data_IF_558320652025
#
_entry.id   IF_558320652025
#
_cell.length_a   1.000
_cell.length_b   1.000
_cell.length_c   1.000
_cell.angle_alpha   90.00
_cell.angle_beta   90.00
_cell.angle_gamma   90.00
#
_symmetry.space_group_name_H-M   'P 1'
#
loop_
_entity.id
_entity.type
_entity.pdbx_description
1 polymer ?
#
# COMPACT_ATOMS: atom_id res chain seq x y z
N UNK A 1 -30.48 -40.10 -8.64
CA UNK A 1 -28.94 -39.89 -9.07
C UNK A 1 -27.70 -39.02 -8.95
N UNK A 2 -27.62 -38.94 -8.27
CA UNK A 2 -26.70 -37.95 -7.36
C UNK A 2 -25.23 -37.87 -8.33
N UNK A 3 -25.20 -36.98 -8.94
CA UNK A 3 -23.72 -36.17 -9.96
C UNK A 3 -22.51 -35.59 -8.52
N UNK A 4 -22.04 -36.95 -7.98
CA UNK A 4 -21.01 -36.54 -6.97
C UNK A 4 -20.10 -36.06 -8.72
N UNK A 5 -19.73 -34.61 -8.49
CA UNK A 5 -18.63 -34.02 -8.74
C UNK A 5 -17.27 -34.16 -8.62
N UNK A 6 -16.68 -35.36 -8.88
CA UNK A 6 -15.37 -36.01 -8.78
C UNK A 6 -14.34 -35.05 -9.80
N UNK A 7 -13.92 -33.96 -9.09
CA UNK A 7 -12.74 -33.25 -9.75
C UNK A 7 -11.72 -34.42 -9.90
N UNK A 8 -11.74 -34.95 -10.91
CA UNK A 8 -10.77 -35.51 -11.86
C UNK A 8 -9.03 -35.22 -11.16
N UNK A 9 -8.25 -36.66 -10.86
CA UNK A 9 -7.02 -36.11 -10.21
C UNK A 9 -5.91 -35.07 -11.25
N UNK A 10 -6.62 -34.72 -12.31
CA UNK A 10 -5.87 -33.54 -13.08
C UNK A 10 -6.42 -32.03 -12.82
N UNK A 11 -6.94 -31.52 -12.30
CA UNK A 11 -7.19 -30.56 -11.52
C UNK A 11 -6.56 -29.98 -10.70
N UNK A 12 -6.29 -30.02 -9.88
CA UNK A 12 -5.10 -29.96 -8.63
C UNK A 12 -3.59 -29.62 -10.15
N UNK A 13 -3.50 -30.33 -10.65
CA UNK A 13 -1.98 -30.31 -11.61
C UNK A 13 -2.32 -29.22 -12.09
N UNK A 14 -3.24 -28.49 -12.70
CA UNK A 14 -3.03 -27.48 -13.56
C UNK A 14 -3.25 -26.38 -12.62
N UNK A 15 -3.29 -25.98 -11.59
CA UNK A 15 -2.95 -24.84 -10.70
C UNK A 15 -1.84 -24.85 -10.52
N UNK A 16 -1.76 -22.84 -10.77
CA UNK A 16 -0.02 -22.57 -10.88
C UNK A 16 0.53 -22.83 -9.58
N UNK A 17 1.70 -22.35 -10.06
CA UNK A 17 2.99 -23.33 -8.91
C UNK A 17 2.84 -22.74 -7.54
N UNK A 18 2.38 -21.61 -7.40
CA UNK A 18 2.32 -21.18 -5.91
C UNK A 18 0.90 -21.68 -5.22
N UNK A 19 -0.25 -21.67 -6.06
CA UNK A 19 -1.53 -22.33 -5.33
C UNK A 19 -1.13 -24.06 -4.97
N UNK A 20 -0.21 -24.61 -5.76
CA UNK A 20 0.04 -25.97 -5.49
C UNK A 20 0.92 -26.04 -4.30
N UNK A 21 1.85 -24.86 -4.40
CA UNK A 21 2.93 -24.75 -2.44
C UNK A 21 2.16 -24.75 -1.29
N UNK A 22 0.77 -24.30 -1.54
CA UNK A 22 -0.47 -23.57 -0.27
C UNK A 22 -0.41 -22.40 0.29
N UNK A 23 0.55 -21.74 -1.28
CA UNK A 23 0.32 -20.01 -0.92
C UNK A 23 -0.61 -19.14 -2.00
N UNK A 24 -2.08 -19.73 -1.27
CA UNK A 24 -3.35 -18.63 -1.84
C UNK A 24 -2.68 -17.47 -1.66
N UNK A 25 -3.56 -16.52 -2.18
CA UNK A 25 -3.56 -14.81 -2.08
C UNK A 25 -4.84 -14.36 -0.91
N UNK A 26 -4.46 -13.68 0.14
CA UNK A 26 -5.68 -13.48 0.79
C UNK A 26 -6.58 -12.35 0.19
N UNK A 27 -7.58 -11.84 0.46
CA UNK A 27 -8.15 -10.82 -0.45
C UNK A 27 -8.24 -9.40 0.21
N UNK A 28 -7.31 -9.74 1.43
CA UNK A 28 -7.70 -8.44 2.51
C UNK A 28 -5.99 -8.10 1.84
N UNK A 29 -4.76 -8.56 1.25
CA UNK A 29 -3.38 -8.68 1.27
C UNK A 29 -2.89 -7.43 1.19
N UNK A 30 -3.80 -6.39 0.08
CA UNK A 30 -3.54 -5.41 -0.73
C UNK A 30 -3.48 -3.97 0.75
N UNK A 31 -4.77 -4.74 1.62
CA UNK A 31 -5.29 -3.52 2.06
C UNK A 31 -4.11 -3.40 3.74
N UNK A 32 -3.13 -4.57 4.02
CA UNK A 32 -2.08 -4.88 4.75
C UNK A 32 -0.99 -4.23 4.29
N UNK A 33 -1.02 -4.75 2.88
CA UNK A 33 0.58 -4.14 2.50
C UNK A 33 -0.06 -2.47 2.24
N UNK A 34 -1.05 -1.79 2.11
CA UNK A 34 -1.28 -0.23 2.31
C UNK A 34 -0.77 0.15 3.27
N UNK A 35 -1.36 -0.50 4.83
CA UNK A 35 -1.53 -0.10 5.36
C UNK A 35 0.01 0.30 5.87
N UNK A 36 0.67 -1.27 5.88
CA UNK A 36 2.22 -1.13 6.44
C UNK A 36 2.87 0.49 5.54
N UNK A 37 2.98 0.30 4.61
CA UNK A 37 3.17 1.26 3.31
C UNK A 37 2.76 2.63 3.73
N UNK A 38 1.85 3.21 3.90
CA UNK A 38 1.61 4.43 4.47
C UNK A 38 1.82 4.68 6.00
N UNK A 39 1.50 3.75 6.76
CA UNK A 39 2.29 4.11 8.06
C UNK A 39 3.76 4.25 7.95
N UNK A 40 4.74 3.25 7.36
CA UNK A 40 6.04 3.69 7.05
C UNK A 40 6.37 4.89 6.50
N UNK A 41 5.53 5.62 5.76
CA UNK A 41 5.76 7.11 4.89
C UNK A 41 5.27 7.96 5.98
N UNK A 42 4.49 7.67 6.47
CA UNK A 42 3.66 8.83 7.68
C UNK A 42 4.72 8.77 8.81
N UNK A 43 5.15 8.04 9.72
CA UNK A 43 6.23 7.59 10.37
C UNK A 43 7.22 8.19 10.19
N UNK A 44 8.06 7.89 8.83
CA UNK A 44 9.39 9.04 7.97
C UNK A 44 9.38 10.02 8.61
N UNK A 45 7.59 10.99 8.10
CA UNK A 45 7.62 12.53 7.69
C UNK A 45 7.67 12.76 9.09
N UNK A 46 6.31 12.10 10.11
CA UNK A 46 6.19 12.67 11.72
C UNK A 46 7.81 12.68 12.30
N UNK A 47 8.36 11.80 11.99
CA UNK A 47 9.71 11.54 13.00
C UNK A 47 10.61 12.90 12.70
N UNK A 48 10.75 12.91 10.92
CA UNK A 48 11.42 14.09 10.57
C UNK A 48 10.97 15.80 10.62
N UNK A 49 9.17 15.95 10.88
CA UNK A 49 8.76 16.88 11.03
C UNK A 49 9.34 17.34 13.06
N UNK A 50 9.16 16.51 13.56
CA UNK A 50 9.38 16.06 15.31
C UNK A 50 10.46 16.36 15.13
N UNK A 51 11.71 15.84 14.87
CA UNK A 51 13.26 16.47 14.41
C UNK A 51 13.47 17.96 14.27
N UNK A 52 12.66 18.59 13.18
CA UNK A 52 12.91 19.70 12.90
C UNK A 52 12.62 21.16 13.48
N UNK A 53 11.78 20.30 14.37
CA UNK A 53 10.82 21.46 15.29
C UNK A 53 11.56 21.76 16.70
N UNK A 54 12.23 20.27 17.09
CA UNK A 54 12.75 20.19 17.91
C UNK A 54 14.41 20.76 17.81
N UNK A 55 14.89 20.97 16.77
CA UNK A 55 16.37 21.07 16.66
C UNK A 55 17.20 19.90 16.73
N UNK A 56 16.80 18.18 16.34
CA UNK A 56 17.64 17.68 16.67
C UNK A 56 18.20 16.98 18.17
N UNK A 57 17.45 17.35 18.62
CA UNK A 57 17.53 16.64 19.97
C UNK A 57 18.13 15.22 20.17
N UNK A 58 19.72 15.47 20.96
CA UNK A 58 19.95 13.61 21.16
C UNK A 58 19.08 13.02 22.19
N UNK A 59 18.58 12.27 22.03
CA UNK A 59 18.11 11.29 23.51
C UNK A 59 19.33 10.03 23.60
N UNK A 60 19.33 10.64 24.50
CA UNK A 60 21.14 10.15 25.29
C UNK A 60 22.01 10.61 25.77
N UNK A 61 22.52 10.05 26.97
CA UNK A 61 23.60 10.87 27.32
C UNK A 61 24.97 10.14 27.71
N UNK A 62 26.12 10.73 27.88
CA UNK A 62 27.39 9.92 27.99
C UNK A 62 28.16 8.92 26.96
N UNK A 63 27.68 9.41 25.95
CA UNK A 63 28.16 8.58 24.50
C UNK A 63 27.46 7.76 24.21
N UNK A 64 26.27 7.98 24.89
CA UNK A 64 24.96 6.66 23.70
C UNK A 64 23.99 7.60 23.17
N UNK A 65 24.21 7.12 22.34
CA UNK A 65 22.71 7.68 21.17
C UNK A 65 21.58 6.79 20.87
N UNK A 66 20.82 6.86 21.89
CA UNK A 66 19.61 5.65 21.30
C UNK A 66 18.86 6.37 20.24
N UNK A 67 19.20 6.07 18.88
CA UNK A 67 18.84 5.95 17.60
C UNK A 67 17.11 5.17 17.72
N UNK A 68 16.71 5.62 16.73
CA UNK A 68 14.98 5.91 16.23
C UNK A 68 14.71 4.44 15.59
N UNK A 69 16.08 3.66 14.76
CA UNK A 69 16.00 2.58 14.32
C UNK A 69 16.23 1.55 15.41
N UNK A 70 16.36 1.81 16.48
CA UNK A 70 16.26 0.31 17.42
C UNK A 70 14.33 0.09 17.54
N UNK A 71 14.19 1.15 18.11
CA UNK A 71 12.61 1.24 17.67
C UNK A 71 11.85 0.72 16.49
N UNK A 72 12.70 0.94 15.93
CA UNK A 72 12.28 0.24 14.28
C UNK A 72 12.20 -1.25 14.27
N UNK A 73 13.13 -1.51 14.70
CA UNK A 73 13.66 -2.44 14.61
C UNK A 73 12.63 -3.76 16.01
N UNK A 74 12.51 -2.82 17.14
CA UNK A 74 11.98 -3.66 17.96
C UNK A 74 10.36 -3.61 17.49
N UNK A 75 9.86 -2.87 16.85
CA UNK A 75 8.53 -2.94 16.51
C UNK A 75 7.94 -3.76 15.57
N UNK A 76 9.00 -4.22 14.14
CA UNK A 76 9.38 -4.83 13.56
C UNK A 76 9.08 -6.33 14.23
N UNK A 77 10.03 -6.36 15.14
CA UNK A 77 9.76 -7.62 15.47
C UNK A 77 8.42 -8.11 16.68
N UNK A 78 8.17 -7.48 17.51
CA UNK A 78 6.49 -7.07 17.79
C UNK A 78 5.82 -7.65 17.18
N UNK A 79 5.65 -7.28 15.37
CA UNK A 79 4.90 -7.35 14.69
C UNK A 79 5.14 -8.69 14.07
N UNK A 80 6.83 -8.64 13.64
CA UNK A 80 6.96 -10.71 13.33
C UNK A 80 5.98 -11.93 14.63
N UNK A 81 6.46 -11.69 15.85
CA UNK A 81 5.54 -12.47 17.14
C UNK A 81 4.47 -11.87 16.94
N UNK A 82 3.34 -11.05 16.51
CA UNK A 82 1.93 -11.27 16.69
C UNK A 82 1.61 -11.68 15.51
N UNK A 83 2.24 -11.94 14.67
CA UNK A 83 1.81 -12.61 13.33
C UNK A 83 1.89 -13.98 13.41
N UNK A 84 2.90 -14.60 14.43
CA UNK A 84 3.59 -16.29 14.33
C UNK A 84 2.95 -16.74 15.42
N UNK A 85 2.50 -15.76 16.20
CA UNK A 85 1.75 -16.27 17.72
C UNK A 85 0.40 -16.40 17.46
N UNK A 86 -0.23 -15.73 16.45
CA UNK A 86 -1.88 -15.98 16.75
C UNK A 86 -2.38 -16.50 15.05
N UNK A 87 -3.35 -17.70 14.96
CA UNK A 87 -3.92 -18.03 13.97
C UNK A 87 -5.25 -17.03 13.15
N UNK A 88 -5.39 -17.42 11.69
CA UNK A 88 -6.48 -16.33 11.58
C UNK A 88 -5.83 -14.84 11.14
N UNK A 89 -7.22 -14.39 10.71
CA UNK A 89 -6.30 -12.67 10.13
C UNK A 89 -6.68 -11.66 11.02
N UNK A 90 -7.21 -11.83 12.18
CA UNK A 90 -7.12 -10.81 13.38
C UNK A 90 -5.90 -9.70 13.64
N UNK A 91 -4.99 -10.80 13.92
CA UNK A 91 -3.82 -9.85 14.04
C UNK A 91 -3.28 -8.95 12.70
N UNK A 92 -3.49 -9.34 11.61
CA UNK A 92 -3.05 -9.28 10.38
C UNK A 92 -2.77 -7.54 10.44
N UNK A 93 -4.25 -7.09 10.80
CA UNK A 93 -4.36 -5.43 10.56
C UNK A 93 -3.00 -4.49 11.48
N UNK A 94 -3.16 -5.27 12.75
CA UNK A 94 -1.86 -4.59 13.84
C UNK A 94 -0.60 -4.48 13.26
N UNK A 95 -0.49 -6.30 12.84
CA UNK A 95 0.65 -6.10 12.33
C UNK A 95 1.30 -5.33 11.32
N UNK A 96 0.62 -5.55 10.56
CA UNK A 96 0.73 -4.67 9.18
C UNK A 96 1.55 -3.25 9.77
N UNK A 97 0.30 -2.27 10.87
CA UNK A 97 0.55 -1.02 11.07
C UNK A 97 1.83 -1.27 11.78
N UNK A 98 2.11 -2.19 12.99
CA UNK A 98 3.41 -1.93 13.35
C UNK A 98 4.87 -2.29 13.04
N UNK A 99 4.61 -2.98 11.88
CA UNK A 99 5.77 -3.55 10.98
C UNK A 99 5.88 -1.96 10.16
N UNK A 100 4.60 -1.45 9.84
CA UNK A 100 4.79 -0.08 8.91
C UNK A 100 5.33 0.69 9.58
N UNK A 101 4.93 1.45 10.70
CA UNK A 101 5.31 2.12 11.66
C UNK A 101 7.45 1.63 12.30
N UNK A 102 7.64 0.74 12.19
CA UNK A 102 8.52 -0.15 12.65
C UNK A 102 9.14 -0.09 11.51
N UNK A 103 9.27 -0.01 10.44
CA UNK A 103 10.01 0.03 9.20
C UNK A 103 10.18 1.30 8.81
N UNK A 104 9.43 2.27 9.27
CA UNK A 104 9.20 3.71 8.78
C UNK A 104 10.39 4.12 9.42
N UNK A 105 10.71 4.70 10.89
CA UNK A 105 11.57 4.55 12.13
C UNK A 105 13.05 3.97 11.50
N UNK A 106 13.00 2.66 11.00
CA UNK A 106 14.18 1.97 10.49
C UNK A 106 15.02 2.29 9.86
N UNK A 107 14.02 2.89 8.39
CA UNK A 107 14.67 3.55 7.37
C UNK A 107 14.82 4.53 7.23
N UNK A 108 14.31 5.83 8.53
CA UNK A 108 14.72 7.43 8.07
C UNK A 108 16.20 7.31 8.93
N UNK A 109 16.63 6.24 9.53
CA UNK A 109 18.05 6.31 9.89
C UNK A 109 18.96 5.50 9.33
N UNK A 110 18.36 5.26 8.20
CA UNK A 110 19.26 4.23 6.97
C UNK A 110 20.75 4.86 6.91
N UNK A 111 20.60 6.55 6.49
CA UNK A 111 21.56 7.15 6.01
C UNK A 111 22.70 7.40 6.92
N UNK A 112 22.55 7.13 8.73
CA UNK A 112 24.17 7.10 9.19
C UNK A 112 24.78 5.72 9.01
N UNK A 113 23.78 4.73 8.72
CA UNK A 113 24.32 3.65 8.49
C UNK A 113 25.26 3.39 6.91
N UNK A 114 25.18 3.59 6.09
CA UNK A 114 25.19 3.60 4.72
C UNK A 114 27.00 4.59 4.76
N UNK A 115 27.03 5.38 5.33
CA UNK A 115 28.07 6.00 5.47
C UNK A 115 28.82 5.53 6.37
N UNK A 116 30.34 5.45 6.34
CA UNK A 116 31.76 5.20 7.20
C UNK A 116 31.53 6.20 8.37
N UNK A 117 31.41 7.21 8.40
CA UNK A 117 31.22 8.29 9.32
C UNK A 117 29.93 8.86 9.93
N UNK A 118 29.39 8.14 9.93
CA UNK A 118 27.54 8.02 10.41
C UNK A 118 26.85 9.21 9.92
N UNK A 119 27.48 10.11 8.78
CA UNK A 119 26.27 11.22 8.23
C UNK A 119 25.35 11.30 8.07
N UNK A 120 24.61 11.69 9.27
CA UNK A 120 22.69 11.57 8.84
C UNK A 120 22.63 12.75 7.75
N UNK A 121 23.05 13.67 7.01
CA UNK A 121 22.52 14.42 5.96
C UNK A 121 23.35 13.97 4.50
N UNK A 122 23.99 12.51 4.66
CA UNK A 122 24.40 11.95 3.57
C UNK A 122 23.33 11.76 2.65
N UNK A 123 23.61 12.62 1.04
CA UNK A 123 22.82 13.09 0.01
C UNK A 123 21.83 11.67 -1.01
N UNK A 124 22.81 10.41 -0.68
CA UNK A 124 21.89 9.23 -1.43
C UNK A 124 20.85 8.58 0.07
N UNK A 125 20.93 9.26 1.39
CA UNK A 125 20.21 8.83 1.79
C UNK A 125 18.45 8.48 1.94
N UNK A 126 17.95 9.82 0.99
CA UNK A 126 16.48 9.94 0.77
C UNK A 126 16.20 9.36 -0.41
N UNK A 127 17.28 8.71 -1.03
CA UNK A 127 17.09 7.95 -2.38
C UNK A 127 17.13 6.66 -2.56
N UNK A 128 17.84 6.03 -1.28
CA UNK A 128 17.87 5.09 -0.77
C UNK A 128 16.05 4.18 0.17
N UNK A 129 15.72 5.78 0.49
CA UNK A 129 14.47 5.26 1.73
C UNK A 129 13.66 5.12 0.23
N UNK A 130 13.68 6.15 -0.60
CA UNK A 130 12.66 6.26 -1.81
C UNK A 130 12.90 5.19 -2.59
N UNK A 131 13.95 4.68 -3.07
CA UNK A 131 13.72 3.64 -3.83
C UNK A 131 13.60 1.80 -3.12
N UNK A 132 13.75 1.97 -1.96
CA UNK A 132 13.11 0.80 -1.25
C UNK A 132 11.91 0.98 -1.32
N UNK A 133 11.02 2.43 -0.79
CA UNK A 133 9.89 2.40 -1.11
C UNK A 133 8.78 2.08 -2.16
N UNK A 134 9.60 2.16 -3.62
CA UNK A 134 8.97 2.34 -4.92
C UNK A 134 9.50 0.90 -4.81
N UNK A 135 10.28 0.00 -4.67
CA UNK A 135 10.62 -1.35 -4.57
C UNK A 135 9.25 -2.25 -4.12
N UNK A 136 9.11 -1.79 -2.78
CA UNK A 136 7.96 -2.05 -1.94
C UNK A 136 6.65 -1.95 -2.43
N UNK A 137 6.41 -0.42 -3.19
CA UNK A 137 4.97 -0.37 -3.87
C UNK A 137 4.90 -1.64 -5.54
N UNK A 138 5.92 -1.71 -6.23
CA UNK A 138 6.25 -2.28 -7.38
C UNK A 138 5.83 -3.89 -6.81
N UNK A 139 6.57 -4.18 -5.68
CA UNK A 139 6.27 -5.22 -4.92
C UNK A 139 4.88 -5.97 -5.13
N UNK A 140 4.56 -5.04 -4.26
CA UNK A 140 2.56 -5.38 -3.87
C UNK A 140 2.03 -5.38 -5.00
N UNK A 141 2.54 -4.48 -5.94
CA UNK A 141 1.28 -4.28 -7.17
C UNK A 141 1.77 -5.84 -8.22
N UNK A 142 2.91 -6.29 -8.51
CA UNK A 142 3.14 -7.58 -8.79
C UNK A 142 2.95 -8.38 -8.26
N UNK A 143 2.38 -8.49 -7.15
CA UNK A 143 2.55 -10.00 -6.28
C UNK A 143 0.53 -9.88 -6.14
N UNK A 144 0.33 -8.94 -6.25
CA UNK A 144 -1.75 -8.50 -5.90
C UNK A 144 -2.20 -7.89 -7.08
N UNK A 145 -1.68 -7.37 -7.62
CA UNK A 145 -2.38 -6.36 -8.97
C UNK A 145 -2.99 -7.47 -10.28
N UNK A 146 -4.28 -6.61 -10.38
CA UNK A 146 -5.00 -7.24 -11.58
C UNK A 146 -5.64 -8.51 -11.77
N UNK A 147 -5.34 -9.55 -11.43
CA UNK A 147 -5.29 -10.95 -11.90
C UNK A 147 -6.32 -11.31 -10.61
N UNK A 148 -7.57 -11.68 -11.52
CA UNK A 148 -8.47 -12.46 -11.02
C UNK A 148 -8.36 -13.57 -9.97
N UNK A 149 -9.07 -13.40 -8.74
CA UNK A 149 -8.69 -14.68 -7.51
C UNK A 149 -8.50 -15.94 -8.48
N UNK A 150 -8.13 -16.90 -7.75
CA UNK A 150 -8.57 -18.54 -8.59
C UNK A 150 -9.55 -18.90 -7.42
N UNK A 151 -10.79 -19.50 -7.68
CA UNK A 151 -11.90 -19.87 -6.79
C UNK A 151 -11.48 -20.43 -5.51
N UNK A 152 -10.28 -21.70 -6.02
CA UNK A 152 -9.71 -22.14 -4.43
C UNK A 152 -9.31 -21.48 -2.99
N UNK A 153 -8.60 -19.88 -3.86
CA UNK A 153 -8.41 -18.84 -2.86
C UNK A 153 -8.99 -18.03 -2.37
N UNK A 154 -10.54 -17.92 -2.92
CA UNK A 154 -11.48 -17.25 -2.03
C UNK A 154 -11.58 -18.57 -0.65
N UNK A 155 -12.25 -19.90 -1.21
CA UNK A 155 -12.52 -20.87 -0.49
C UNK A 155 -10.95 -21.35 0.72
N UNK A 156 -9.99 -20.97 0.53
CA UNK A 156 -8.89 -20.52 1.37
C UNK A 156 -9.01 -19.63 2.54
N UNK A 157 -9.47 -18.46 1.66
CA UNK A 157 -9.43 -16.93 2.58
C UNK A 157 -10.95 -17.51 3.60
N UNK A 158 -11.87 -18.01 3.00
CA UNK A 158 -13.14 -18.39 3.99
C UNK A 158 -12.83 -19.23 4.98
N UNK A 159 -11.73 -20.61 4.61
CA UNK A 159 -11.36 -21.12 5.80
C UNK A 159 -10.53 -20.73 6.83
N UNK A 160 -9.75 -19.55 6.14
CA UNK A 160 -8.89 -18.75 6.84
C UNK A 160 -9.54 -17.84 8.14
N UNK A 161 -10.93 -17.30 7.63
CA UNK A 161 -11.59 -16.63 8.90
C UNK A 161 -12.48 -17.75 8.99
N UNK A 162 -12.81 -18.63 8.83
CA UNK A 162 -13.32 -19.59 10.00
C UNK A 162 -12.59 -19.91 10.96
N UNK A 163 -11.23 -19.94 11.11
CA UNK A 163 -10.16 -20.17 12.63
C UNK A 163 -10.26 -19.14 13.22
N UNK A 164 -10.67 -17.84 12.91
CA UNK A 164 -11.00 -16.83 13.79
C UNK A 164 -12.63 -17.01 14.76
N UNK A 165 -13.42 -17.11 13.74
CA UNK A 165 -15.02 -17.95 13.82
C UNK A 165 -14.82 -19.02 14.67
N UNK A 166 -14.06 -19.67 14.84
CA UNK A 166 -14.14 -21.10 15.77
C UNK A 166 -13.95 -20.69 16.93
N UNK A 167 -13.21 -19.97 17.06
CA UNK A 167 -12.68 -19.61 18.40
C UNK A 167 -13.30 -18.20 19.14
N UNK A 168 -13.94 -17.37 18.50
CA UNK A 168 -14.95 -16.18 18.87
C UNK A 168 -15.91 -16.22 18.68
N UNK A 169 -16.56 -16.63 17.86
CA UNK A 169 -17.57 -16.47 16.96
C UNK A 169 -17.36 -15.49 15.85
N UNK A 170 -18.95 -15.17 14.87
CA UNK A 170 -19.17 -14.59 14.04
C UNK A 170 -20.02 -13.79 13.99
N UNK A 171 -19.81 -11.89 14.17
CA UNK A 171 -20.34 -10.31 13.76
C UNK A 171 -21.43 -11.04 12.65
N UNK A 172 -22.10 -10.47 12.71
CA UNK A 172 -23.01 -10.62 11.24
C UNK A 172 -22.34 -10.09 10.02
N UNK A 173 -21.70 -9.29 10.33
CA UNK A 173 -20.49 -8.45 9.01
C UNK A 173 -19.63 -9.51 8.52
N UNK A 174 -19.14 -10.51 10.00
CA UNK A 174 -17.44 -11.46 9.35
C UNK A 174 -18.24 -12.67 8.38
N UNK A 175 -19.76 -13.03 9.46
CA UNK A 175 -20.42 -14.28 8.68
C UNK A 175 -20.92 -14.05 6.92
N UNK A 176 -21.38 -12.91 6.78
CA UNK A 176 -21.31 -12.46 5.41
C UNK A 176 -20.34 -12.47 4.83
N UNK A 177 -19.54 -12.26 5.02
CA UNK A 177 -17.80 -12.06 4.50
C UNK A 177 -17.94 -13.31 3.79
N UNK A 178 -17.28 -14.47 4.92
CA UNK A 178 -17.37 -15.79 5.11
C UNK A 178 -17.86 -16.57 4.03
N UNK A 179 -19.19 -16.33 4.30
CA UNK A 179 -20.60 -17.07 3.41
C UNK A 179 -20.40 -16.52 1.41
N UNK A 180 -19.90 -15.04 2.01
CA UNK A 180 -19.53 -14.73 -0.21
C UNK A 180 -18.37 -15.19 -0.95
N UNK A 181 -17.41 -15.33 0.63
CA UNK A 181 -16.16 -15.86 -0.25
C UNK A 181 -16.26 -17.76 -0.33
N UNK A 182 -17.03 -18.05 0.31
CA UNK A 182 -17.20 -19.97 0.09
C UNK A 182 -18.40 -19.88 -1.09
N UNK A 183 -18.68 -19.08 -1.49
CA UNK A 183 -19.87 -18.99 -2.58
C UNK A 183 -19.14 -18.66 -3.58
N UNK A 184 -18.14 -17.33 -3.70
CA UNK A 184 -17.00 -17.41 -4.65
C UNK A 184 -16.20 -18.81 -4.89
N UNK A 185 -15.65 -19.58 -4.27
CA UNK A 185 -14.56 -20.80 -4.21
C UNK A 185 -15.80 -21.96 -4.23
N UNK A 186 -16.97 -21.90 -5.08
CA UNK A 186 -18.61 -23.06 -5.16
C UNK A 186 -17.52 -23.57 -6.47
N UNK A 187 -17.22 -25.28 -6.64
CA UNK A 187 -16.94 -25.89 -6.87
C UNK A 187 -15.79 -26.34 -6.84
N UNK A 188 -14.72 -25.71 -5.79
CA UNK A 188 -13.76 -26.69 -5.10
C UNK A 188 -13.74 -27.69 -4.13
N UNK A 189 -13.14 -28.27 -4.05
CA UNK A 189 -12.99 -29.50 -3.10
C UNK A 189 -13.24 -28.63 -1.71
N UNK A 190 -13.87 -29.44 -1.19
CA UNK A 190 -14.35 -29.05 0.55
C UNK A 190 -15.49 -27.69 1.03
N UNK A 191 -15.75 -27.26 -0.37
CA UNK A 191 -16.34 -25.71 -0.43
C UNK A 191 -17.81 -26.10 0.41
N UNK A 192 -18.65 -27.02 -0.21
CA UNK A 192 -19.51 -27.52 0.58
C UNK A 192 -19.39 -27.34 2.55
N UNK A 193 -18.19 -27.93 2.80
CA UNK A 193 -17.82 -28.24 4.42
C UNK A 193 -17.51 -26.86 4.60
N UNK A 194 -16.77 -25.81 4.26
CA UNK A 194 -16.04 -24.81 4.88
C UNK A 194 -17.72 -23.60 4.42
N UNK A 195 -18.29 -23.76 3.83
CA UNK A 195 -20.17 -23.31 3.61
C UNK A 195 -20.76 -24.14 5.15
N UNK A 196 -21.01 -25.01 5.17
CA UNK A 196 -21.34 -25.57 6.48
C UNK A 196 -20.89 -25.26 7.75
N UNK A 197 -19.93 -25.36 7.81
CA UNK A 197 -19.13 -25.01 8.99
C UNK A 197 -19.32 -23.19 8.87
N UNK A 198 -19.47 -22.45 8.01
CA UNK A 198 -19.39 -21.08 8.54
C UNK A 198 -20.95 -20.68 8.82
N UNK A 199 -21.95 -21.38 9.04
CA UNK A 199 -23.09 -21.31 9.44
C UNK A 199 -23.23 -22.11 10.57
N UNK A 200 -22.60 -23.04 10.65
CA UNK A 200 -22.55 -23.27 12.52
C UNK A 200 -22.13 -23.01 13.41
N UNK A 201 -21.03 -21.68 12.92
CA UNK A 201 -19.94 -21.05 13.86
C UNK A 201 -21.13 -20.14 14.46
N UNK A 202 -20.98 -20.24 16.02
CA UNK A 202 -22.07 -19.08 16.79
C UNK A 202 -21.92 -17.52 16.59
N UNK A 203 -23.04 -16.77 16.57
CA UNK A 203 -23.30 -15.73 16.77
C UNK A 203 -22.30 -15.17 17.65
N UNK A 204 -21.51 -14.07 17.58
CA UNK A 204 -20.93 -12.86 18.70
C UNK A 204 -21.05 -11.74 18.55
N UNK A 205 -21.48 -10.97 19.52
CA UNK A 205 -21.51 -9.47 19.32
C UNK A 205 -20.39 -8.94 20.03
N UNK A 206 -19.48 -9.38 20.42
CA UNK A 206 -18.22 -8.91 20.26
C UNK A 206 -17.33 -8.45 18.87
N UNK A 207 -17.43 -7.34 18.72
CA UNK A 207 -16.83 -6.95 17.74
C UNK A 207 -15.17 -6.44 18.18
N UNK A 208 -14.67 -7.17 18.51
CA UNK A 208 -13.09 -6.65 18.60
C UNK A 208 -11.96 -5.59 18.29
N UNK A 209 -12.33 -4.35 18.84
CA UNK A 209 -12.35 -2.96 18.30
C UNK A 209 -11.01 -3.03 17.76
N UNK A 210 -10.90 -3.24 16.21
CA UNK A 210 -9.79 -2.98 15.47
C UNK A 210 -9.29 -1.61 15.43
N UNK A 211 -8.58 -0.81 15.95
CA UNK A 211 -8.92 0.97 15.96
C UNK A 211 -7.51 0.99 14.33
N UNK A 212 -6.85 0.24 14.57
CA UNK A 212 -6.09 0.07 12.93
C UNK A 212 -7.29 0.54 11.60
N UNK A 213 -8.29 -0.71 11.77
CA UNK A 213 -9.54 -0.69 10.91
C UNK A 213 -10.35 0.24 11.02
N UNK A 214 -11.01 0.44 11.93
CA UNK A 214 -11.08 1.75 12.56
C UNK A 214 -10.64 3.54 11.63
N UNK A 215 -9.80 3.40 12.29
CA UNK A 215 -8.61 4.85 11.70
C UNK A 215 -8.93 4.14 9.97
N UNK A 216 -8.67 3.74 9.54
CA UNK A 216 -8.35 3.54 7.85
C UNK A 216 -9.87 3.76 7.25
N UNK A 217 -10.85 3.14 7.83
CA UNK A 217 -12.30 3.00 7.42
C UNK A 217 -12.81 4.59 7.55
N UNK A 218 -12.41 5.40 8.14
CA UNK A 218 -12.66 7.17 8.92
C UNK A 218 -12.24 7.63 7.79
N UNK A 219 -10.47 7.48 7.52
CA UNK A 219 -9.81 7.94 6.44
C UNK A 219 -10.19 7.92 5.03
N UNK A 220 -10.82 6.46 4.96
CA UNK A 220 -11.39 6.37 3.70
C UNK A 220 -12.55 6.75 3.50
N UNK A 221 -13.51 6.72 4.56
CA UNK A 221 -14.87 7.17 4.36
C UNK A 221 -15.11 9.00 4.21
N UNK A 222 -14.02 9.54 4.70
CA UNK A 222 -13.57 10.83 4.69
C UNK A 222 -13.06 11.02 2.82
N UNK A 223 -12.54 10.49 2.54
CA UNK A 223 -11.66 10.18 0.86
C UNK A 223 -13.23 10.08 0.02
N UNK A 224 -13.53 9.03 0.55
CA UNK A 224 -15.02 8.35 -0.02
C UNK A 224 -16.09 9.90 -0.64
N UNK A 225 -16.29 10.69 1.03
CA UNK A 225 -16.94 11.62 0.46
C UNK A 225 -16.64 12.72 -0.28
N UNK A 226 -15.65 12.90 0.13
CA UNK A 226 -14.46 14.11 -1.05
C UNK A 226 -14.58 13.65 -2.18
N UNK A 227 -14.19 11.70 -2.55
CA UNK A 227 -14.01 11.60 -3.95
C UNK A 227 -15.59 11.58 -4.58
N UNK A 228 -16.90 11.57 -3.68
CA UNK A 228 -18.01 11.51 -4.15
C UNK A 228 -18.34 12.62 -4.75
N UNK A 229 -17.82 13.93 -4.58
CA UNK A 229 -17.96 15.45 -5.10
C UNK A 229 -17.01 15.20 -6.40
N UNK A 230 -17.72 15.81 -7.57
CA UNK A 230 -17.58 16.01 -8.62
C UNK A 230 -16.27 17.25 -8.99
N UNK A 231 -15.42 17.60 -7.77
CA UNK A 231 -14.63 18.71 -7.65
C UNK A 231 -13.17 18.11 -7.15
N UNK A 232 -13.34 16.87 -6.66
CA UNK A 232 -12.02 16.29 -5.71
C UNK A 232 -11.27 15.47 -6.65
N UNK A 233 -12.30 15.21 -7.84
CA UNK A 233 -10.80 14.76 -8.71
C UNK A 233 -10.37 15.40 -9.10
N UNK A 234 -10.78 16.80 -9.91
CA UNK A 234 -10.17 18.21 -10.01
C UNK A 234 -9.07 18.97 -9.06
N UNK A 235 -9.63 18.63 -7.77
CA UNK A 235 -8.85 18.62 -6.85
C UNK A 235 -7.71 17.70 -7.07
N UNK A 236 -7.84 16.50 -6.76
CA UNK A 236 -6.45 15.24 -7.14
C UNK A 236 -5.27 15.91 -8.38
N UNK A 237 -6.57 15.94 -9.10
CA UNK A 237 -5.54 16.14 -10.54
C UNK A 237 -5.01 17.89 -10.97
N UNK A 238 -5.31 18.82 -9.58
CA UNK A 238 -4.76 20.01 -9.60
C UNK A 238 -3.30 20.29 -8.86
N UNK A 239 -3.76 19.06 -7.67
CA UNK A 239 -2.78 18.83 -6.73
C UNK A 239 -1.36 18.51 -7.34
N UNK A 240 -1.74 17.02 -8.36
CA UNK A 240 -0.88 16.47 -9.03
C UNK A 240 0.22 17.27 -10.05
N UNK A 241 -0.78 18.68 -10.73
CA UNK A 241 -0.25 19.39 -11.75
C UNK A 241 0.78 20.33 -10.94
N UNK A 242 0.16 20.77 -9.28
CA UNK A 242 1.12 21.75 -8.64
C UNK A 242 2.33 20.84 -8.33
N UNK A 243 2.65 19.46 -8.29
CA UNK A 243 3.84 19.30 -7.61
C UNK A 243 4.35 18.75 -8.89
N UNK A 244 3.73 18.53 -9.77
CA UNK A 244 4.66 18.28 -11.19
C UNK A 244 5.55 19.97 -11.79
N UNK A 245 4.38 20.84 -11.24
CA UNK A 245 5.11 22.28 -11.85
C UNK A 245 6.17 22.83 -10.89
N UNK A 246 6.05 22.21 -9.66
CA UNK A 246 7.30 22.23 -8.23
C UNK A 246 8.24 21.35 -9.15
N UNK A 247 8.42 20.25 -9.05
CA UNK A 247 9.29 19.02 -10.05
C UNK A 247 10.03 19.91 -11.12
N UNK A 248 8.76 20.39 -11.89
CA UNK A 248 9.90 20.94 -13.25
C UNK A 248 10.73 21.72 -12.84
N UNK A 249 10.03 23.03 -12.61
CA UNK A 249 11.17 23.94 -11.70
C UNK A 249 12.37 23.86 -11.53
N UNK A 250 12.47 22.27 -10.25
CA UNK A 250 13.65 22.17 -9.98
C UNK A 250 14.45 21.76 -11.19
N UNK A 251 13.94 21.09 -12.59
CA UNK A 251 14.48 20.23 -13.19
C UNK A 251 15.17 21.63 -13.96
N UNK A 252 14.54 22.86 -13.81
CA UNK A 252 15.30 23.81 -15.27
C UNK A 252 16.30 24.64 -13.88
N UNK A 253 15.81 24.62 -13.05
CA UNK A 253 16.92 25.19 -11.59
C UNK A 253 18.19 24.40 -12.33
N UNK A 254 18.20 23.06 -12.00
CA UNK A 254 19.28 22.14 -12.00
C UNK A 254 19.90 22.36 -12.89
N UNK A 255 18.99 22.31 -14.62
CA UNK A 255 20.09 22.26 -15.49
C UNK A 255 20.29 24.27 -15.99
N UNK A 256 19.95 25.38 -15.49
CA UNK A 256 20.35 26.01 -15.37
C UNK A 256 22.02 26.62 -14.45
N UNK A 257 22.22 25.35 -14.12
CA UNK A 257 23.38 25.01 -12.86
C UNK A 257 23.42 26.18 -11.45
N UNK A 258 22.38 26.03 -11.21
CA UNK A 258 21.20 26.90 -10.13
C UNK A 258 21.96 26.16 -8.90
N UNK A 259 22.01 25.11 -9.16
CA UNK A 259 22.22 23.91 -8.11
C UNK A 259 23.11 23.36 -8.16
N UNK A 260 24.35 23.17 -7.25
CA UNK A 260 26.05 22.81 -7.31
C UNK A 260 25.57 21.01 -6.78
N UNK A 261 26.77 20.78 -7.42
CA UNK A 261 27.05 19.41 -7.36
C UNK A 261 26.05 18.09 -8.18
N UNK A 262 25.12 18.92 -8.50
CA UNK A 262 23.89 18.14 -9.64
C UNK A 262 24.78 17.83 -10.89
N UNK A 263 24.63 16.92 -11.54
CA UNK A 263 25.34 16.95 -13.48
C UNK A 263 23.68 17.68 -13.93
N UNK A 264 24.13 18.27 -15.09
CA UNK A 264 23.01 19.10 -16.00
C UNK A 264 22.04 17.85 -16.47
N UNK A 265 22.22 16.55 -16.99
CA UNK A 265 21.42 15.75 -17.78
C UNK A 265 20.63 15.30 -16.07
N UNK A 266 20.89 15.18 -15.23
CA UNK A 266 19.59 14.98 -14.03
C UNK A 266 18.19 16.13 -14.30
N UNK A 267 18.56 17.47 -14.39
CA UNK A 267 17.50 18.19 -15.05
C UNK A 267 16.66 18.14 -16.11
N UNK A 268 17.73 17.49 -17.26
CA UNK A 268 16.85 16.83 -18.58
C UNK A 268 16.12 16.05 -18.13
N UNK A 269 16.65 15.09 -16.97
CA UNK A 269 15.77 13.86 -16.89
C UNK A 269 14.39 14.22 -15.88
N UNK A 270 14.78 14.73 -15.29
CA UNK A 270 13.24 15.41 -14.21
C UNK A 270 12.88 15.96 -15.39
N UNK A 271 12.78 17.28 -16.29
CA UNK A 271 12.02 17.35 -17.38
C UNK A 271 11.16 16.64 -17.57
N UNK A 272 12.31 15.59 -18.56
CA UNK A 272 11.16 13.87 -19.28
C UNK A 272 10.62 13.52 -18.74
N UNK A 273 10.51 12.86 -17.18
CA UNK A 273 9.97 12.67 -16.28
C UNK A 273 8.56 13.22 -15.96
N UNK A 274 8.61 14.55 -15.44
CA UNK A 274 7.78 15.18 -15.45
C UNK A 274 6.80 15.43 -16.71
N UNK A 275 7.42 15.82 -17.94
CA UNK A 275 6.37 15.39 -19.36
C UNK A 275 5.60 14.17 -19.81
N UNK A 276 6.01 13.20 -19.26
CA UNK A 276 5.97 11.98 -19.27
C UNK A 276 4.61 11.72 -18.47
N UNK A 277 4.55 12.20 -17.07
CA UNK A 277 3.86 11.98 -15.90
C UNK A 277 2.27 12.69 -16.71
N UNK A 278 2.75 14.01 -16.84
CA UNK A 278 1.85 15.59 -17.61
C UNK A 278 1.00 14.80 -18.17
N UNK A 279 1.56 13.95 -19.49
CA UNK A 279 1.14 13.68 -20.53
C UNK A 279 0.53 12.62 -20.44
N UNK A 280 0.45 11.33 -19.35
CA UNK A 280 -0.24 9.90 -18.74
C UNK A 280 -1.75 10.67 -18.12
N UNK A 281 -1.43 11.76 -17.32
CA UNK A 281 -2.36 12.45 -16.56
C UNK A 281 -3.57 12.90 -17.43
N UNK A 282 -3.22 14.14 -18.65
CA UNK A 282 -3.80 14.53 -19.76
C UNK A 282 -4.51 13.46 -20.67
N UNK A 283 -4.15 12.40 -20.82
CA UNK A 283 -5.29 11.17 -21.38
C UNK A 283 -5.73 10.13 -20.31
N UNK A 284 -5.48 10.76 -18.95
CA UNK A 284 -6.34 10.31 -17.97
C UNK A 284 -7.40 11.01 -17.82
N UNK A 285 -7.43 12.10 -18.67
CA UNK A 285 -8.63 13.29 -17.97
C UNK A 285 -9.63 13.11 -19.17
N UNK A 286 -9.00 13.00 -20.63
CA UNK A 286 -9.59 13.14 -21.72
C UNK A 286 -9.95 11.49 -22.07
N UNK A 287 -9.53 9.95 -21.73
CA UNK A 287 -9.87 9.16 -21.75
C UNK A 287 -11.18 8.93 -20.21
N UNK A 288 -10.91 9.59 -19.05
CA UNK A 288 -11.86 9.77 -18.57
C UNK A 288 -13.35 10.16 -18.67
N UNK A 289 -13.13 11.29 -19.59
CA UNK A 289 -14.71 11.87 -19.96
C UNK A 289 -15.57 10.88 -20.94
N UNK A 290 -14.98 9.70 -21.27
CA UNK A 290 -15.97 8.50 -22.02
C UNK A 290 -15.68 7.36 -20.84
N UNK A 291 -14.76 7.24 -20.15
CA UNK A 291 -14.84 5.97 -19.76
C UNK A 291 -13.88 6.40 -18.05
N UNK A 292 -14.54 6.11 -16.43
CA UNK A 292 -13.83 6.47 -15.79
C UNK A 292 -12.87 5.68 -15.02
N UNK A 293 -13.16 4.09 -15.52
CA UNK A 293 -12.23 3.61 -14.82
C UNK A 293 -11.16 3.38 -16.07
N UNK A 294 -11.24 3.76 -17.06
CA UNK A 294 -9.75 3.93 -18.12
C UNK A 294 -9.39 4.66 -17.61
N UNK A 295 -9.42 6.20 -17.50
CA UNK A 295 -9.08 7.31 -17.21
C UNK A 295 -8.80 7.26 -15.60
N UNK A 296 -8.76 6.80 -14.88
CA UNK A 296 -8.38 6.27 -13.77
C UNK A 296 -7.59 6.00 -13.64
N UNK A 297 -6.94 4.61 -14.31
CA UNK A 297 -5.92 3.73 -15.05
C UNK A 297 -4.88 4.55 -15.72
N UNK A 298 -4.77 5.30 -16.43
CA UNK A 298 -4.26 6.11 -16.65
C UNK A 298 -3.40 7.22 -16.04
N UNK A 299 -4.64 8.21 -14.72
CA UNK A 299 -4.04 8.65 -14.02
C UNK A 299 -3.03 8.14 -12.94
N UNK A 300 -3.19 6.53 -12.74
CA UNK A 300 -2.29 5.53 -11.95
C UNK A 300 -1.54 5.54 -12.37
N UNK A 301 -1.07 5.42 -13.93
CA UNK A 301 0.32 5.50 -14.29
C UNK A 301 1.06 6.47 -14.52
N UNK A 302 0.38 7.83 -14.42
CA UNK A 302 0.96 8.86 -14.19
C UNK A 302 1.68 9.07 -13.08
N UNK A 303 0.60 8.83 -11.69
CA UNK A 303 1.29 9.07 -10.55
C UNK A 303 2.31 7.96 -10.37
N UNK A 304 1.95 6.56 -10.89
CA UNK A 304 3.75 6.21 -11.03
C UNK A 304 4.71 6.34 -11.40
N UNK A 305 4.88 7.14 -12.95
CA UNK A 305 5.81 7.23 -13.36
C UNK A 305 6.42 8.45 -12.46
N UNK A 306 6.10 9.10 -11.95
CA UNK A 306 6.10 10.13 -10.99
C UNK A 306 6.80 9.93 -9.56
N UNK A 307 5.96 8.86 -9.01
CA UNK A 307 6.79 7.98 -7.79
C UNK A 307 8.18 6.95 -8.05
N UNK A 308 8.17 6.39 -9.76
CA UNK A 308 9.56 5.94 -9.90
C UNK A 308 10.61 6.67 -10.42
N UNK A 309 10.29 7.50 -11.06
CA UNK A 309 11.57 8.59 -11.99
C UNK A 309 11.58 9.76 -11.50
N UNK A 310 10.41 10.42 -11.79
CA UNK A 310 10.65 12.09 -11.33
C UNK A 310 11.00 12.26 -9.77
N UNK A 311 10.18 11.44 -8.87
CA UNK A 311 10.77 12.04 -7.56
C UNK A 311 11.90 11.37 -7.00
N UNK A 312 12.47 10.22 -7.60
CA UNK A 312 14.09 9.69 -7.38
C UNK A 312 14.95 10.94 -8.12
N UNK A 313 14.74 11.30 -8.75
CA UNK A 313 15.43 12.36 -9.63
C UNK A 313 15.67 13.51 -9.23
N UNK A 314 14.42 14.65 -8.42
CA UNK A 314 14.36 15.26 -8.08
C UNK A 314 14.96 15.07 -6.28
N UNK A 315 15.00 14.29 -5.92
CA UNK A 315 15.74 13.79 -4.33
C UNK A 315 17.28 14.12 -4.82
N UNK A 316 17.49 13.48 -6.04
CA UNK A 316 19.35 14.33 -5.53
C UNK A 316 19.26 15.35 -5.92
N UNK A 317 18.41 16.14 -6.64
CA UNK A 317 18.35 17.84 -6.47
C UNK A 317 18.11 18.64 -5.43
N UNK A 318 16.94 18.18 -4.77
CA UNK A 318 16.44 18.93 -3.62
C UNK A 318 16.24 17.78 -2.26
N UNK A 319 17.06 17.50 -1.59
CA UNK A 319 16.89 16.63 -0.25
C UNK A 319 15.64 16.91 0.44
N UNK A 320 15.04 17.98 0.74
CA UNK A 320 13.55 17.72 1.13
C UNK A 320 12.54 18.31 0.80
N UNK A 321 12.18 18.86 -0.23
CA UNK A 321 11.10 19.30 -1.55
C UNK A 321 10.03 18.13 -1.94
N UNK A 322 11.06 16.78 -2.32
CA UNK A 322 11.03 15.64 -2.84
C UNK A 322 10.02 15.11 -1.75
N UNK A 323 9.96 15.04 -0.29
CA UNK A 323 9.28 14.16 0.61
C UNK A 323 7.93 14.90 0.35
N UNK A 324 7.50 15.75 0.72
CA UNK A 324 6.37 16.29 0.14
C UNK A 324 5.40 15.84 -1.20
N UNK A 325 6.13 16.01 -2.15
CA UNK A 325 5.73 15.41 -3.34
C UNK A 325 5.42 13.52 -3.19
N UNK A 326 6.36 13.08 -2.75
CA UNK A 326 6.36 11.77 -2.78
C UNK A 326 4.71 11.06 -1.63
N UNK A 327 4.54 12.24 -0.63
CA UNK A 327 3.59 11.95 -0.12
C UNK A 327 2.32 12.10 -0.76
N UNK A 328 2.32 13.39 -1.58
CA UNK A 328 0.68 13.61 -2.41
C UNK A 328 1.05 12.21 -3.17
N UNK A 329 2.04 12.25 -3.76
CA UNK A 329 1.82 10.71 -4.64
C UNK A 329 1.41 9.80 -4.42
N UNK A 330 1.84 8.95 -3.23
CA UNK A 330 1.27 8.15 -2.58
C UNK A 330 -0.23 8.56 -1.82
N UNK A 331 -0.81 9.57 -1.47
CA UNK A 331 -1.57 9.34 -1.40
C UNK A 331 -2.65 9.53 -2.23
N UNK A 332 -2.43 10.18 -3.32
CA UNK A 332 -3.27 10.21 -4.23
C UNK A 332 -3.47 8.88 -5.24
N UNK A 333 -2.16 8.01 -4.90
CA UNK A 333 -2.48 6.43 -5.57
C UNK A 333 -3.01 5.98 -4.61
N UNK A 334 -3.05 5.84 -3.16
CA UNK A 334 -4.35 4.97 -2.06
C UNK A 334 -5.61 5.11 -2.88
N UNK A 335 -5.98 7.01 -2.77
CA UNK A 335 -6.90 7.72 -3.40
C UNK A 335 -7.54 6.58 -4.21
N UNK A 336 -7.06 7.02 -5.83
CA UNK A 336 -7.01 6.43 -6.73
C UNK A 336 -7.18 4.89 -6.80
N UNK A 337 -6.75 3.91 -5.86
CA UNK A 337 -6.86 2.42 -5.60
C UNK A 337 -7.94 2.10 -5.19
N UNK A 338 -8.53 3.05 -3.97
CA UNK A 338 -10.13 2.99 -3.66
C UNK A 338 -11.10 3.10 -4.60
N UNK A 339 -10.68 4.07 -5.36
CA UNK A 339 -11.87 4.80 -6.38
C UNK A 339 -12.16 3.43 -7.45
N UNK A 340 -10.87 3.00 -7.81
CA UNK A 340 -10.85 2.21 -8.77
C UNK A 340 -11.63 0.66 -8.13
N UNK A 341 -11.28 0.59 -6.63
CA UNK A 341 -12.40 -0.98 -6.60
C UNK A 341 -13.49 -0.64 -6.12
N UNK A 342 -14.11 0.44 -5.93
CA UNK A 342 -15.75 0.89 -6.04
C UNK A 342 -16.19 0.97 -7.18
N UNK A 343 -15.79 1.43 -8.23
CA UNK A 343 -16.44 1.03 -9.36
C UNK A 343 -15.96 -0.38 -10.16
N UNK A 344 -15.27 -0.90 -9.89
CA UNK A 344 -15.20 -2.43 -10.49
C UNK A 344 -16.15 -3.18 -9.69
N UNK A 345 -16.34 -2.64 -7.99
CA UNK A 345 -17.47 -3.69 -7.27
C UNK A 345 -19.01 -2.93 -8.42
N UNK A 346 -19.17 -1.93 -8.60
CA UNK A 346 -20.08 -1.49 -9.07
C UNK A 346 -20.73 -2.10 -10.55
N UNK A 347 -19.62 -2.34 -11.78
CA UNK A 347 -19.42 -2.69 -12.97
C UNK A 347 -19.92 -4.37 -12.72
N UNK A 348 -19.73 -4.96 -11.89
CA UNK A 348 -19.93 -6.29 -11.60
C UNK A 348 -21.20 -6.61 -11.40
N UNK A 349 -21.58 -5.58 -10.27
CA UNK A 349 -23.12 -6.00 -10.40
C UNK A 349 -24.37 -5.60 -10.96
N UNK A 350 -24.03 -5.00 -12.18
CA UNK A 350 -24.69 -3.94 -13.36
C UNK A 350 -24.35 -5.09 -14.51
N UNK A 351 -23.62 -5.92 -14.57
CA UNK A 351 -23.41 -6.74 -16.04
C UNK A 351 -24.17 -7.86 -15.59
#
# INVERSE_FOLDING_TARGET
>A
MSDHGTTGPGGLARRGHLLRLGAPRDTAAVRHLVTFLVASVVTVLATRAYLAATGYPQIGGGGLHLAHVLWGGLLMALAMMLLLSYVGPVPRSLGALLGGVGFGLFIDEVGKFVTSDNDYFYAPTAAIIYFVTVVLVLVVEGLHGRRAHHPAEYLAVAADRLAAGLAGGFTPSARQEARELAAKGAGEPGAAQVADLVEAVPADDADVPDPVRAGVRGVVRWLDGLVDRAWAAWLVIGLLLLVGVAEAAVGVRVLAGQVSGVPAWTGAAILVAVGVSVVLLVVGVVVGRHNRLEGAVWVRRAVLVSLLFTQLLVFRAVRWTAAFGLVLDVLAFVALEVALREERGVRARTS
#
